data_IF_226346866619
#
_entry.id   IF_226346866619
#
_cell.length_a   1.000
_cell.length_b   1.000
_cell.length_c   1.000
_cell.angle_alpha   90.00
_cell.angle_beta   90.00
_cell.angle_gamma   90.00
#
_symmetry.space_group_name_H-M   'P 1'
#
loop_
_entity.id
_entity.type
_entity.pdbx_description
1 polymer ?
#
# COMPACT_ATOMS: atom_id res chain seq x y z
N UNK A 1 -32.45 -13.58 -24.22
CA UNK A 1 -31.70 -11.92 -24.25
C UNK A 1 -30.49 -12.11 -24.45
N UNK A 2 -29.69 -11.40 -25.42
CA UNK A 2 -28.13 -11.56 -25.73
C UNK A 2 -28.05 -10.38 -25.11
N UNK A 3 -26.64 -10.62 -24.28
CA UNK A 3 -25.95 -9.79 -24.09
C UNK A 3 -25.25 -8.65 -25.14
N UNK A 4 -24.92 -7.42 -24.11
CA UNK A 4 -24.38 -6.39 -25.47
C UNK A 4 -23.13 -6.77 -25.53
N UNK A 5 -22.28 -6.34 -26.36
CA UNK A 5 -20.84 -6.54 -26.95
C UNK A 5 -19.82 -5.24 -26.32
N UNK A 6 -19.11 -5.61 -25.37
CA UNK A 6 -18.52 -5.07 -25.01
C UNK A 6 -17.01 -5.03 -26.05
N UNK A 7 -16.47 -3.52 -26.24
CA UNK A 7 -15.15 -3.12 -27.13
C UNK A 7 -14.61 -2.81 -26.16
N UNK A 8 -13.38 -3.37 -26.37
CA UNK A 8 -11.93 -2.72 -25.58
C UNK A 8 -10.59 -1.87 -26.37
N UNK A 9 -10.60 -1.50 -25.86
CA UNK A 9 -9.50 -0.33 -26.38
C UNK A 9 -8.48 -0.90 -25.61
N UNK A 10 -7.22 -0.78 -26.43
CA UNK A 10 -5.98 -1.59 -26.14
C UNK A 10 -5.00 -1.34 -24.45
N UNK A 11 -4.57 -1.69 -23.82
CA UNK A 11 -4.01 -1.24 -22.81
C UNK A 11 -2.90 0.18 -22.85
N UNK A 12 -3.79 1.39 -22.13
CA UNK A 12 -3.34 2.29 -21.57
C UNK A 12 -1.98 2.20 -20.67
N UNK A 13 -0.96 2.54 -21.03
CA UNK A 13 0.25 1.86 -19.95
C UNK A 13 -0.08 2.23 -18.61
N UNK A 14 -0.20 1.10 -17.99
CA UNK A 14 -0.60 1.37 -16.51
C UNK A 14 0.22 2.58 -15.59
N UNK A 15 -0.40 3.09 -15.15
CA UNK A 15 0.36 4.07 -14.70
C UNK A 15 0.93 3.35 -12.75
N UNK A 16 1.82 4.05 -12.56
CA UNK A 16 2.42 3.50 -11.60
C UNK A 16 3.27 2.09 -11.38
N UNK A 17 3.87 1.12 -12.98
CA UNK A 17 4.35 0.54 -12.35
C UNK A 17 5.98 0.49 -12.53
N UNK A 18 6.44 1.67 -11.93
CA UNK A 18 7.79 1.78 -11.21
C UNK A 18 7.66 1.08 -9.99
N UNK A 19 6.96 1.22 -8.90
CA UNK A 19 6.65 1.00 -7.47
C UNK A 19 7.24 -0.77 -7.65
N UNK A 20 7.35 -1.22 -8.33
CA UNK A 20 7.84 -2.94 -8.32
C UNK A 20 10.10 -2.77 -7.92
N UNK A 21 10.51 -1.27 -8.73
CA UNK A 21 11.65 -0.96 -8.19
C UNK A 21 11.96 -0.62 -6.60
N UNK A 22 11.31 -0.27 -6.27
CA UNK A 22 11.50 0.08 -4.88
C UNK A 22 10.84 -1.01 -3.68
N UNK A 23 11.86 -0.86 -2.70
CA UNK A 23 11.82 -2.05 -1.36
C UNK A 23 10.17 -1.51 -0.74
N UNK A 24 10.61 -0.09 -0.21
CA UNK A 24 9.62 0.82 0.04
C UNK A 24 8.47 1.31 -0.21
N UNK A 25 6.84 1.44 -1.14
CA UNK A 25 6.29 2.13 -1.16
C UNK A 25 5.24 2.75 -0.08
N UNK A 26 4.94 4.31 -0.21
CA UNK A 26 4.26 5.04 0.42
C UNK A 26 2.58 5.51 -0.80
N UNK A 27 1.57 4.89 -0.85
CA UNK A 27 0.54 4.77 -2.05
C UNK A 27 -0.69 5.84 -1.28
N UNK A 28 -0.37 6.95 -1.42
CA UNK A 28 -1.84 7.69 -1.16
C UNK A 28 -2.85 8.52 -2.07
N UNK A 29 -4.06 8.09 -1.69
CA UNK A 29 -5.19 8.10 -2.64
C UNK A 29 -6.06 9.08 -1.55
N UNK A 30 -6.58 10.26 -2.49
CA UNK A 30 -7.69 11.16 -2.16
C UNK A 30 -9.08 10.59 -2.85
N UNK A 31 -9.97 10.30 -1.98
CA UNK A 31 -11.39 10.13 -2.48
C UNK A 31 -11.18 9.01 -3.40
N UNK A 32 -11.58 9.52 -4.73
CA UNK A 32 -11.85 8.71 -5.69
C UNK A 32 -10.48 7.74 -6.05
N UNK A 33 -9.66 9.21 -5.85
CA UNK A 33 -7.92 8.82 -6.10
C UNK A 33 -7.39 7.39 -5.48
N UNK A 34 -8.21 6.58 -4.91
CA UNK A 34 -7.47 5.21 -4.12
C UNK A 34 -7.90 4.19 -5.29
N UNK A 35 -9.13 4.13 -6.62
CA UNK A 35 -9.32 3.26 -7.17
C UNK A 35 -8.38 2.86 -7.71
N UNK A 36 -7.34 3.87 -8.11
CA UNK A 36 -5.95 3.22 -9.08
C UNK A 36 -4.54 2.75 -7.89
N UNK A 37 -4.83 3.27 -7.18
CA UNK A 37 -4.44 2.26 -6.37
C UNK A 37 -4.81 0.50 -5.89
N UNK A 38 -5.56 0.88 -5.66
CA UNK A 38 -6.56 -1.10 -5.69
C UNK A 38 -5.29 -1.73 -6.81
N UNK A 39 -5.04 -2.15 -7.58
CA UNK A 39 -5.08 -2.79 -8.92
C UNK A 39 -3.19 -3.21 -8.17
N UNK A 40 -2.51 -1.38 -7.96
CA UNK A 40 -1.34 -1.60 -7.44
C UNK A 40 -1.48 -2.66 -5.83
N UNK A 41 -2.12 -2.34 -5.26
CA UNK A 41 -2.23 -3.61 -3.78
C UNK A 41 -2.04 -4.53 -3.60
N UNK A 42 -3.58 -5.30 -5.23
CA UNK A 42 -3.74 -6.43 -5.49
C UNK A 42 -2.31 -6.94 -6.39
N UNK A 43 -1.54 -6.54 -7.12
CA UNK A 43 -0.43 -6.86 -7.54
C UNK A 43 0.52 -7.35 -6.38
N UNK A 44 0.60 -6.27 -5.55
CA UNK A 44 2.02 -6.10 -4.28
C UNK A 44 1.49 -7.52 -3.77
N UNK A 45 -0.17 -7.90 -3.24
CA UNK A 45 -0.08 -9.02 -2.58
C UNK A 45 -0.15 -10.43 -3.51
N UNK A 46 -0.22 -10.72 -4.79
CA UNK A 46 -0.39 -11.14 -5.78
C UNK A 46 1.09 -11.99 -6.36
N UNK A 47 2.24 -10.76 -6.44
CA UNK A 47 3.38 -11.07 -6.67
C UNK A 47 4.45 -11.73 -5.43
N UNK A 48 3.43 -11.70 -3.82
CA UNK A 48 4.11 -12.39 -2.68
C UNK A 48 3.66 -13.45 -2.73
N UNK A 49 2.44 -13.75 -2.63
CA UNK A 49 1.94 -15.11 -3.07
C UNK A 49 3.09 -15.77 -3.87
N UNK A 50 3.50 -15.43 -5.32
CA UNK A 50 3.66 -16.13 -6.33
C UNK A 50 5.39 -16.52 -6.11
N UNK A 51 5.97 -15.56 -5.05
CA UNK A 51 7.57 -15.36 -4.65
C UNK A 51 7.61 -16.79 -3.50
N UNK A 52 6.26 -16.90 -2.84
CA UNK A 52 6.39 -17.44 -1.94
C UNK A 52 5.92 -19.38 -2.43
N UNK A 53 4.81 -19.68 -3.16
CA UNK A 53 4.98 -20.86 -4.06
C UNK A 53 6.21 -21.16 -4.73
N UNK A 54 7.16 -20.07 -4.85
CA UNK A 54 8.55 -20.37 -5.91
C UNK A 54 9.68 -21.02 -4.73
N UNK A 55 9.57 -20.64 -3.54
CA UNK A 55 10.58 -20.71 -2.44
C UNK A 55 9.92 -21.82 -1.40
N UNK A 56 8.84 -22.41 -1.92
CA UNK A 56 8.34 -23.41 -0.93
C UNK A 56 8.55 -24.55 -1.91
N UNK A 57 8.48 -24.58 -3.64
CA UNK A 57 8.69 -25.52 -4.26
C UNK A 57 10.54 -25.55 -4.59
N UNK A 58 11.10 -24.92 -4.34
CA UNK A 58 12.42 -25.13 -4.32
C UNK A 58 12.98 -26.11 -3.02
N UNK A 59 12.31 -26.22 -1.87
CA UNK A 59 12.26 -26.98 -0.46
C UNK A 59 12.29 -28.43 -0.31
N UNK A 60 10.83 -28.96 -1.39
CA UNK A 60 10.57 -30.09 -1.71
C UNK A 60 11.45 -31.27 -2.77
N UNK A 61 12.14 -30.49 -3.67
CA UNK A 61 13.15 -31.41 -5.01
C UNK A 61 14.32 -31.98 -4.26
N UNK A 62 14.35 -32.04 -2.74
CA UNK A 62 15.20 -32.79 -2.11
C UNK A 62 15.58 -34.12 -2.40
N UNK A 63 14.24 -34.97 -2.47
CA UNK A 63 14.38 -36.13 -2.87
C UNK A 63 13.99 -36.86 -3.84
N UNK A 64 14.46 -37.75 -5.08
CA UNK A 64 14.20 -38.48 -6.29
C UNK A 64 13.79 -38.10 -7.53
N UNK A 65 14.83 -38.10 -8.35
CA UNK A 65 14.50 -37.73 -9.92
C UNK A 65 13.47 -38.05 -10.62
N UNK A 66 12.59 -36.93 -11.13
CA UNK A 66 12.08 -37.42 -12.12
C UNK A 66 11.45 -35.91 -13.37
N UNK A 67 12.13 -35.57 -14.06
CA UNK A 67 11.62 -34.32 -14.66
C UNK A 67 10.30 -33.76 -15.11
N UNK A 68 9.81 -32.65 -14.61
CA UNK A 68 8.82 -31.95 -14.78
C UNK A 68 9.25 -31.25 -16.04
N UNK A 69 8.81 -31.17 -17.53
CA UNK A 69 8.96 -29.66 -18.49
C UNK A 69 8.66 -28.80 -17.68
N UNK A 70 8.91 -27.68 -17.77
CA UNK A 70 8.42 -26.18 -17.89
C UNK A 70 7.34 -25.73 -18.75
N UNK A 71 6.19 -25.60 -17.91
CA UNK A 71 4.93 -25.23 -18.69
C UNK A 71 5.86 -23.52 -18.70
N UNK A 72 5.57 -23.06 -19.88
CA UNK A 72 6.37 -21.89 -20.45
C UNK A 72 4.54 -20.73 -19.86
N UNK A 73 4.72 -20.34 -18.80
CA UNK A 73 3.86 -19.69 -18.51
C UNK A 73 4.56 -18.29 -17.66
N UNK A 74 4.73 -17.28 -18.11
CA UNK A 74 5.54 -15.86 -17.57
C UNK A 74 6.28 -16.18 -16.43
N UNK A 75 7.35 -16.14 -16.61
CA UNK A 75 8.30 -16.07 -15.61
C UNK A 75 9.29 -14.95 -15.93
N UNK A 76 8.63 -13.52 -16.89
CA UNK A 76 9.52 -12.31 -17.01
C UNK A 76 8.85 -11.65 -15.75
N UNK A 77 8.17 -11.43 -14.93
CA UNK A 77 7.44 -10.79 -13.98
C UNK A 77 8.38 -10.57 -13.35
N UNK A 78 8.93 -11.38 -12.57
CA UNK A 78 9.05 -11.73 -10.83
C UNK A 78 10.48 -11.50 -10.32
N UNK A 79 11.04 -11.21 -12.19
CA UNK A 79 12.86 -11.14 -11.45
C UNK A 79 13.08 -9.81 -10.98
N UNK A 80 12.45 -8.74 -11.14
CA UNK A 80 12.24 -7.54 -10.83
C UNK A 80 11.48 -6.82 -9.88
N UNK A 81 11.15 -7.69 -9.08
CA UNK A 81 9.96 -7.14 -8.19
C UNK A 81 10.48 -7.18 -6.78
N UNK A 82 10.79 -5.68 -6.16
CA UNK A 82 11.84 -5.66 -4.90
C UNK A 82 10.83 -5.28 -4.00
N UNK A 83 9.45 -5.05 -4.02
CA UNK A 83 8.79 -4.34 -2.66
C UNK A 83 8.64 -5.09 -2.01
N UNK A 84 8.89 -4.73 -0.64
CA UNK A 84 9.15 -5.65 0.74
C UNK A 84 8.00 -5.38 1.43
N UNK A 85 7.23 -3.71 1.44
CA UNK A 85 6.91 -3.03 2.25
C UNK A 85 5.76 -1.94 1.39
N UNK A 86 4.34 -2.18 1.41
CA UNK A 86 3.34 -0.79 1.20
C UNK A 86 2.71 -0.49 2.16
N UNK A 87 2.67 0.89 2.33
CA UNK A 87 2.08 1.53 3.01
C UNK A 87 1.22 2.17 2.67
N UNK A 88 -0.57 2.22 2.74
CA UNK A 88 -1.65 2.61 1.60
C UNK A 88 -2.25 3.88 2.95
N UNK A 89 -2.49 5.07 2.39
CA UNK A 89 -3.28 5.67 3.50
C UNK A 89 -4.30 6.56 1.96
N UNK A 90 -5.63 5.90 2.40
CA UNK A 90 -6.80 6.47 1.72
C UNK A 90 -7.18 7.72 2.56
N UNK A 91 -7.81 8.40 2.25
CA UNK A 91 -8.02 9.66 3.05
C UNK A 91 -9.12 9.57 2.29
N UNK A 92 -10.72 10.36 2.76
CA UNK A 92 -11.55 10.48 2.27
C UNK A 92 -12.33 11.75 3.28
N UNK A 93 -13.44 12.55 2.48
CA UNK A 93 -14.36 13.16 2.87
C UNK A 93 -15.97 12.59 3.38
N UNK A 94 -15.89 11.61 2.22
CA UNK A 94 -17.53 11.06 2.31
C UNK A 94 -17.48 9.70 2.94
N UNK A 95 -18.70 10.00 4.21
CA UNK A 95 -18.84 8.53 4.31
C UNK A 95 -19.41 7.63 3.84
N UNK A 96 -19.88 7.88 2.74
CA UNK A 96 -20.71 7.13 1.76
C UNK A 96 -19.57 6.61 1.19
N UNK A 97 -18.17 6.98 1.08
CA UNK A 97 -17.54 6.25 0.06
C UNK A 97 -16.77 5.34 0.88
N UNK A 98 -17.52 4.71 2.23
CA UNK A 98 -16.97 3.51 2.61
C UNK A 98 -17.69 1.97 2.16
N UNK A 99 -18.61 2.72 1.57
CA UNK A 99 -19.20 1.18 0.78
C UNK A 99 -18.82 0.80 -0.23
N UNK A 100 -18.13 1.51 -1.08
CA UNK A 100 -17.43 1.19 -2.47
C UNK A 100 -16.37 0.64 -1.90
N UNK A 101 -15.51 0.96 -0.89
CA UNK A 101 -14.03 0.72 -0.77
C UNK A 101 -14.18 0.05 0.33
N UNK A 102 -14.77 -0.40 0.80
CA UNK A 102 -14.98 -1.52 2.17
C UNK A 102 -14.32 -3.26 1.45
N UNK A 103 -15.17 -3.38 0.70
CA UNK A 103 -15.36 -4.33 -0.15
C UNK A 103 -13.32 -4.69 -0.48
N UNK A 104 -13.25 -4.14 -0.83
CA UNK A 104 -11.46 -3.99 -1.45
C UNK A 104 -10.15 -4.09 -0.27
N UNK A 105 -11.03 -2.74 0.65
CA UNK A 105 -10.24 -3.10 1.73
C UNK A 105 -10.20 -4.46 2.91
N UNK A 106 -11.35 -5.18 2.72
CA UNK A 106 -11.47 -5.92 3.40
C UNK A 106 -10.82 -7.11 2.54
N UNK A 107 -10.41 -7.45 1.12
CA UNK A 107 -10.09 -8.29 0.29
C UNK A 107 -8.57 -8.37 0.92
N UNK A 108 -7.73 -6.86 0.42
CA UNK A 108 -6.84 -6.71 0.39
C UNK A 108 -6.13 -7.04 2.10
N UNK A 109 -7.01 -6.68 3.41
CA UNK A 109 -6.22 -7.11 4.61
C UNK A 109 -6.68 -8.88 4.68
N UNK A 110 -7.82 -9.54 4.15
CA UNK A 110 -7.75 -10.84 4.17
C UNK A 110 -6.89 -11.58 3.54
N UNK A 111 -6.17 -11.42 2.61
CA UNK A 111 -5.06 -11.70 1.49
C UNK A 111 -3.77 -11.79 1.64
N UNK A 112 -3.76 -10.24 2.57
CA UNK A 112 -2.57 -10.00 3.05
C UNK A 112 -2.24 -10.61 4.35
N UNK A 113 -1.59 -12.10 4.42
CA UNK A 113 -1.01 -12.95 5.58
C UNK A 113 -0.43 -12.53 6.04
N UNK A 114 0.99 -11.86 5.67
CA UNK A 114 2.17 -11.44 6.29
C UNK A 114 2.15 -10.02 6.57
N UNK A 115 1.35 -9.21 6.44
CA UNK A 115 1.33 -8.22 6.69
C UNK A 115 2.18 -7.35 5.64
N UNK A 116 2.48 -7.47 4.78
CA UNK A 116 2.87 -6.80 3.43
C UNK A 116 2.52 -5.36 3.62
N UNK A 117 1.43 -5.23 3.39
CA UNK A 117 0.16 -3.95 3.13
C UNK A 117 0.03 -3.30 4.54
N UNK A 118 0.81 -2.20 4.80
CA UNK A 118 -0.05 -1.23 6.17
C UNK A 118 -1.31 -1.04 5.23
N UNK A 119 -1.98 -1.09 5.94
CA UNK A 119 -3.62 -0.01 5.17
C UNK A 119 -4.01 0.96 6.57
N UNK A 120 -3.94 2.32 5.88
CA UNK A 120 -4.76 3.07 6.89
C UNK A 120 -5.79 3.77 6.32
N UNK A 121 -7.22 4.02 7.10
CA UNK A 121 -8.12 4.80 6.66
C UNK A 121 -8.37 6.05 7.16
N UNK A 122 -8.42 7.06 6.39
CA UNK A 122 -8.56 8.25 7.44
C UNK A 122 -9.97 9.30 6.88
N UNK A 123 -10.49 9.45 7.73
CA UNK A 123 -12.17 10.68 7.21
C UNK A 123 -12.07 11.80 8.10
N UNK A 124 -11.96 12.48 6.76
CA UNK A 124 -11.68 13.63 7.27
C UNK A 124 -12.83 14.96 7.54
N UNK A 125 -13.74 14.52 7.50
CA UNK A 125 -15.25 15.20 7.70
C UNK A 125 -15.71 15.07 8.81
N UNK A 126 -15.64 13.87 9.82
CA UNK A 126 -15.83 13.13 10.79
C UNK A 126 -16.02 14.47 11.61
N UNK A 127 -15.17 14.73 12.59
CA UNK A 127 -15.25 16.32 13.23
C UNK A 127 -13.76 16.95 13.44
N UNK A 128 -13.84 18.13 13.30
CA UNK A 128 -12.58 19.01 14.20
C UNK A 128 -11.52 18.30 14.97
N UNK A 129 -10.53 18.15 15.33
CA UNK A 129 -9.47 17.60 16.67
C UNK A 129 -9.92 18.40 17.77
N UNK A 130 -10.19 17.45 18.82
CA UNK A 130 -10.86 18.05 20.25
C UNK A 130 -12.05 17.94 20.00
N UNK A 131 -13.00 17.28 19.39
CA UNK A 131 -14.62 17.07 19.52
C UNK A 131 -15.33 15.62 20.51
N UNK A 132 -16.17 15.89 21.58
CA UNK A 132 -16.09 14.80 22.20
C UNK A 132 -16.76 14.09 21.88
N UNK A 133 -17.29 14.60 20.94
CA UNK A 133 -18.11 13.14 19.60
C UNK A 133 -16.66 12.21 18.99
N UNK A 134 -15.68 12.59 18.59
CA UNK A 134 -14.83 11.99 18.24
C UNK A 134 -14.04 11.25 19.24
N UNK A 135 -14.09 11.85 20.20
CA UNK A 135 -13.55 11.13 21.73
C UNK A 135 -14.57 9.59 21.76
N UNK A 136 -15.65 10.04 22.07
CA UNK A 136 -16.57 9.10 21.66
C UNK A 136 -16.85 7.41 21.07
N UNK A 137 -16.67 7.61 19.82
CA UNK A 137 -16.55 7.34 18.40
C UNK A 137 -15.13 6.29 18.55
N UNK A 138 -14.14 7.41 19.30
CA UNK A 138 -12.73 6.33 19.34
C UNK A 138 -12.56 5.57 20.19
N UNK A 139 -13.46 5.86 21.35
CA UNK A 139 -13.60 4.63 22.21
C UNK A 139 -14.54 3.25 21.85
N UNK A 140 -15.63 3.38 21.40
CA UNK A 140 -16.75 2.74 20.92
C UNK A 140 -15.95 2.10 19.68
N UNK A 141 -15.12 2.31 18.73
CA UNK A 141 -14.43 2.01 17.96
C UNK A 141 -13.20 1.28 18.24
N UNK A 142 -12.77 1.35 18.99
CA UNK A 142 -11.43 0.65 20.25
C UNK A 142 -12.18 -0.16 20.66
N UNK A 143 -13.60 -0.86 21.41
CA UNK A 143 -14.04 -0.85 21.94
C UNK A 143 -14.28 -2.55 20.78
N UNK A 144 -15.33 -1.95 20.26
CA UNK A 144 -15.87 -2.65 18.69
C UNK A 144 -14.44 -3.82 18.17
N UNK A 145 -13.68 -2.79 18.17
CA UNK A 145 -12.95 -3.79 16.67
C UNK A 145 -12.06 -4.75 17.95
N UNK A 146 -11.33 -4.23 19.69
CA UNK A 146 -10.92 -5.62 20.57
C UNK A 146 -12.25 -6.37 20.46
N UNK A 147 -13.47 -5.97 20.62
CA UNK A 147 -14.62 -7.16 20.46
C UNK A 147 -14.24 -8.01 19.16
N UNK A 148 -14.73 -7.67 18.13
CA UNK A 148 -15.38 -8.19 17.09
C UNK A 148 -14.38 -8.41 15.84
N UNK A 149 -13.13 -7.56 15.99
CA UNK A 149 -11.81 -7.33 14.78
C UNK A 149 -12.33 -6.54 13.92
N UNK A 150 -13.53 -5.75 14.14
CA UNK A 150 -14.20 -4.75 12.90
C UNK A 150 -14.03 -3.07 13.75
N UNK A 151 -14.00 -2.51 12.28
CA UNK A 151 -14.17 -1.04 12.53
C UNK A 151 -16.00 -0.87 12.40
N UNK A 152 -15.96 -0.40 13.50
CA UNK A 152 -17.78 0.46 13.78
C UNK A 152 -18.44 1.30 12.39
N UNK A 153 -17.51 2.07 12.14
CA UNK A 153 -17.60 3.43 10.98
C UNK A 153 -17.26 3.12 10.03
N UNK A 154 -16.65 1.92 9.28
CA UNK A 154 -16.30 1.54 7.99
C UNK A 154 -17.19 0.30 7.64
N UNK A 155 -16.94 -0.20 8.68
CA UNK A 155 -17.28 -1.93 8.94
C UNK A 155 -16.08 -2.77 8.40
N UNK A 156 -14.87 -2.43 8.36
CA UNK A 156 -13.55 -3.31 7.84
C UNK A 156 -12.78 -3.70 8.85
N UNK A 157 -12.17 -4.35 8.50
CA UNK A 157 -11.41 -5.23 9.26
C UNK A 157 -9.88 -4.16 9.62
N UNK A 158 -9.70 -3.22 8.99
CA UNK A 158 -9.03 -1.90 8.75
C UNK A 158 -9.34 -0.92 9.88
N UNK A 159 -8.81 -0.56 10.65
CA UNK A 159 -9.07 0.76 11.88
C UNK A 159 -9.14 1.89 10.96
N UNK A 160 -9.97 2.53 11.17
CA UNK A 160 -10.27 4.09 10.55
C UNK A 160 -10.04 5.53 11.30
N UNK A 161 -9.39 6.22 11.16
CA UNK A 161 -9.07 7.45 12.08
C UNK A 161 -9.80 8.65 11.71
N UNK A 162 -10.41 9.48 12.46
CA UNK A 162 -11.14 10.88 12.46
C UNK A 162 -10.39 11.95 12.08
N UNK A 163 -9.43 11.96 11.56
CA UNK A 163 -8.58 13.01 11.42
C UNK A 163 -7.85 13.36 10.14
N UNK A 164 -7.43 14.76 9.62
CA UNK A 164 -6.22 14.67 9.12
C UNK A 164 -4.84 14.08 8.98
N UNK A 165 -4.35 12.98 8.20
CA UNK A 165 -2.98 12.25 9.00
C UNK A 165 -1.85 13.55 8.87
N UNK A 166 -0.99 13.42 9.54
CA UNK A 166 0.04 14.49 10.01
C UNK A 166 1.33 13.45 8.77
N UNK A 167 1.31 14.09 8.16
CA UNK A 167 2.15 13.56 6.51
C UNK A 167 3.58 13.64 7.36
N UNK A 168 3.92 14.94 7.79
CA UNK A 168 4.99 14.62 8.77
C UNK A 168 5.79 13.37 9.28
N UNK A 169 4.98 13.04 10.10
CA UNK A 169 4.77 11.99 11.54
C UNK A 169 5.11 10.79 10.41
N UNK A 170 4.05 10.79 9.21
CA UNK A 170 4.11 9.36 8.48
C UNK A 170 5.20 9.08 8.36
N UNK A 171 6.05 10.31 7.67
CA UNK A 171 7.46 10.29 6.95
C UNK A 171 8.50 9.61 7.47
N UNK A 172 8.30 10.31 9.19
CA UNK A 172 9.11 10.09 10.31
C UNK A 172 9.41 8.57 10.53
N UNK A 173 8.13 8.39 10.54
CA UNK A 173 7.51 6.62 10.89
C UNK A 173 8.13 5.86 10.10
N UNK A 174 8.03 5.96 8.88
CA UNK A 174 8.44 5.33 7.45
C UNK A 174 10.26 5.14 7.23
N UNK A 175 10.68 6.62 7.80
CA UNK A 175 12.13 6.73 7.87
C UNK A 175 12.74 5.64 8.91
N UNK A 176 12.21 5.95 9.86
CA UNK A 176 12.70 5.03 11.42
C UNK A 176 12.25 3.44 11.18
N UNK A 177 11.02 2.93 10.46
CA UNK A 177 10.93 1.30 10.41
C UNK A 177 11.50 0.66 9.55
N UNK A 178 12.26 1.38 8.82
CA UNK A 178 13.49 0.22 7.68
C UNK A 178 14.69 1.70 7.73
N UNK A 179 15.07 1.15 8.66
CA UNK A 179 16.89 1.80 8.71
C UNK A 179 17.79 0.57 7.93
N UNK A 180 18.74 1.34 7.55
CA UNK A 180 19.39 1.05 6.87
C UNK A 180 19.72 -0.43 7.12
N UNK A 181 19.39 -2.05 6.72
CA UNK A 181 19.56 -3.16 6.52
C UNK A 181 20.92 -3.77 6.57
N UNK A 182 21.98 -3.66 7.60
CA UNK A 182 23.26 -4.22 7.21
C UNK A 182 23.78 -5.62 8.45
N UNK A 183 23.35 -6.42 7.99
CA UNK A 183 24.01 -7.70 8.89
C UNK A 183 24.51 -8.25 7.95
N UNK A 184 26.50 -8.28 7.29
CA UNK A 184 27.52 -8.60 6.85
C UNK A 184 28.18 -7.66 6.11
N UNK A 185 29.45 -7.92 6.69
CA UNK A 185 30.48 -6.92 6.50
C UNK A 185 31.21 -6.83 5.09
N UNK A 186 30.62 -5.40 4.69
CA UNK A 186 31.51 -4.77 2.89
C UNK A 186 31.31 -3.81 3.15
N UNK A 187 31.84 -2.59 3.50
CA UNK A 187 31.35 -1.22 3.72
C UNK A 187 31.82 -0.47 2.46
N UNK A 188 31.58 -1.25 1.08
CA UNK A 188 32.06 -0.04 -0.23
C UNK A 188 30.74 0.10 -0.79
N UNK A 189 29.44 0.37 -0.69
CA UNK A 189 28.36 0.72 -1.50
C UNK A 189 27.89 1.29 -0.85
N UNK A 190 26.98 2.63 -1.07
CA UNK A 190 26.00 3.52 -0.38
C UNK A 190 24.96 2.85 -1.12
N UNK A 191 24.49 1.73 -0.73
CA UNK A 191 22.73 1.81 -1.14
C UNK A 191 21.60 2.39 -0.15
N UNK A 192 21.69 4.01 -0.71
CA UNK A 192 20.48 5.10 -0.01
C UNK A 192 19.44 3.79 -0.38
N UNK A 193 18.40 4.21 0.88
CA UNK A 193 17.29 3.37 1.32
C UNK A 193 16.43 4.65 0.17
N UNK A 194 16.04 4.11 -0.70
CA UNK A 194 14.86 5.01 -1.82
C UNK A 194 13.68 4.40 -1.56
N UNK A 195 12.52 5.17 -1.16
CA UNK A 195 11.22 5.04 -1.01
C UNK A 195 10.11 5.99 -1.63
N UNK A 196 9.08 4.95 -2.86
CA UNK A 196 8.57 5.99 -3.72
C UNK A 196 7.03 6.49 -3.07
N UNK A 197 6.70 7.43 -3.22
CA UNK A 197 5.74 8.12 -2.65
C UNK A 197 4.82 8.02 -4.00
N UNK A 198 3.66 7.51 -4.25
CA UNK A 198 2.70 7.73 -5.46
C UNK A 198 1.30 9.02 -4.51
N UNK A 199 1.12 9.39 -5.15
CA UNK A 199 0.15 10.71 -5.03
C UNK A 199 -1.16 10.65 -6.20
N UNK A 200 -2.45 10.11 -5.73
CA UNK A 200 -3.33 10.81 -6.19
C UNK A 200 -4.52 11.30 -5.82
N UNK A 201 -4.66 12.35 -5.67
CA UNK A 201 -5.98 13.55 -5.32
C UNK A 201 -5.57 14.59 -5.65
N UNK A 202 -6.56 15.46 -5.40
CA UNK A 202 -6.74 17.26 -5.82
C UNK A 202 -5.05 17.74 -5.15
N UNK A 203 -5.11 19.12 -6.13
CA UNK A 203 -3.28 19.69 -6.22
C UNK A 203 -3.28 20.10 -4.53
N UNK A 204 -3.84 20.60 -3.93
CA UNK A 204 -3.62 20.95 -2.66
C UNK A 204 -3.13 19.79 -1.65
N UNK A 205 -2.21 19.11 -1.27
CA UNK A 205 -1.99 18.10 -0.79
C UNK A 205 -0.36 17.81 -1.64
N UNK A 206 -0.09 17.64 -2.62
CA UNK A 206 0.75 17.52 -3.80
C UNK A 206 2.15 18.34 -3.28
N UNK A 207 1.55 19.72 -2.54
CA UNK A 207 2.69 20.72 -2.56
C UNK A 207 3.53 20.12 -0.94
N UNK A 208 2.77 19.66 -0.20
CA UNK A 208 3.05 19.48 0.94
C UNK A 208 3.97 18.48 0.75
N UNK A 209 3.36 16.80 0.14
CA UNK A 209 4.01 15.79 -0.37
C UNK A 209 5.30 15.65 -0.74
N UNK A 210 5.45 16.75 -1.64
CA UNK A 210 6.70 17.46 -2.69
C UNK A 210 7.68 17.81 -1.21
N UNK A 211 6.73 18.87 -0.73
CA UNK A 211 8.06 19.43 0.08
C UNK A 211 8.77 18.67 1.60
N UNK A 212 8.00 17.41 1.76
CA UNK A 212 8.19 16.81 3.16
C UNK A 212 9.33 15.85 2.47
N UNK A 213 9.01 15.23 1.37
CA UNK A 213 9.39 13.92 0.60
C UNK A 213 11.50 14.74 -0.29
N UNK A 214 11.33 16.24 -0.35
CA UNK A 214 12.60 16.94 -0.44
C UNK A 214 13.06 17.29 0.74
N UNK A 215 12.64 17.62 2.16
CA UNK A 215 13.00 17.51 3.29
C UNK A 215 13.61 16.60 3.50
N UNK A 216 12.95 15.44 3.90
CA UNK A 216 13.49 14.10 4.95
C UNK A 216 14.97 13.54 3.83
N UNK A 217 14.59 13.33 2.85
CA UNK A 217 15.62 13.15 1.58
C UNK A 217 17.42 14.09 1.73
N UNK A 218 16.63 15.32 2.44
CA UNK A 218 18.25 16.24 2.62
C UNK A 218 18.76 16.26 4.20
N UNK A 219 17.81 15.78 5.00
CA UNK A 219 18.25 15.93 6.25
C UNK A 219 18.17 14.48 6.98
N UNK A 220 17.69 12.97 6.26
CA UNK A 220 17.58 11.75 6.64
C UNK A 220 18.62 11.03 5.34
N UNK A 221 19.06 9.76 6.06
CA UNK A 221 19.57 8.75 5.24
C UNK A 221 18.84 8.15 4.26
N UNK A 222 17.44 8.35 3.99
CA UNK A 222 16.28 8.02 3.98
C UNK A 222 15.93 9.04 2.32
N UNK A 223 15.73 8.14 1.10
CA UNK A 223 15.60 9.04 -0.21
C UNK A 223 13.96 9.01 -0.37
N UNK A 224 13.09 10.00 -0.37
CA UNK A 224 12.20 9.96 -0.99
C UNK A 224 11.92 10.69 -2.43
N UNK A 225 10.97 9.64 -3.25
CA UNK A 225 10.95 9.91 -4.25
C UNK A 225 9.58 10.48 -4.63
N UNK A 226 9.19 11.55 -4.95
CA UNK A 226 7.66 11.91 -5.29
C UNK A 226 6.99 12.03 -6.62
N UNK A 227 6.54 11.07 -6.66
CA UNK A 227 5.24 10.70 -7.95
C UNK A 227 4.04 11.36 -8.03
N UNK A 228 3.45 12.54 -8.75
CA UNK A 228 2.17 12.87 -8.83
C UNK A 228 1.67 12.45 -9.29
N UNK A 229 0.70 11.04 -9.68
CA UNK A 229 0.14 10.08 -10.95
C UNK A 229 -1.13 11.00 -11.23
N UNK A 230 -1.17 11.04 -12.20
CA UNK A 230 -2.36 11.47 -13.14
C UNK A 230 -3.26 9.91 -13.51
N UNK A 231 -4.34 9.65 -12.81
CA UNK A 231 -4.55 8.37 -13.51
C UNK A 231 -5.96 8.44 -13.98
#
# INVERSE_FOLDING_TARGET
>A
STLPKVLIDGPYGAPAQDYKQYEVVLLVGLGIGATPMISILKDIVNNFKAMEEDEGSTIEEGTSGKSPRPSHHKRTGLSNFKTKRAYFYWVTREQGSFDWFKGVMNEVAEEDHRGVIELHNYCTSVYEEGDARSALIAMLQSLNHAKNGVDIVSGTRVKSHFAKPNWRSVYKRIALNHPQTRVGEFPFFNRIDMKRVFYCGPPALTKELHQLSSDFSHNTTTKYDFHKENF
#
